data_IF_090228635955
#
_entry.id   IF_090228635955
#
_cell.length_a   1.000
_cell.length_b   1.000
_cell.length_c   1.000
_cell.angle_alpha   90.00
_cell.angle_beta   90.00
_cell.angle_gamma   90.00
#
_symmetry.space_group_name_H-M   'P 1'
#
loop_
_entity.id
_entity.type
_entity.pdbx_description
1 polymer ?
#
# COMPACT_ATOMS: atom_id res chain seq x y z
N UNK A 1 48.01 115.69 -184.74
CA UNK A 1 48.33 114.27 -184.27
C UNK A 1 48.40 114.54 -182.72
N UNK A 2 47.33 115.36 -181.96
CA UNK A 2 47.20 115.73 -180.61
C UNK A 2 46.20 114.99 -180.05
N UNK A 3 45.08 114.06 -180.95
CA UNK A 3 44.49 113.31 -180.24
C UNK A 3 44.27 112.30 -180.31
N UNK A 4 45.34 111.35 -180.66
CA UNK A 4 45.82 110.31 -180.44
C UNK A 4 46.31 109.76 -179.60
N UNK A 5 47.19 110.79 -178.54
CA UNK A 5 47.69 110.55 -177.28
C UNK A 5 46.31 110.76 -176.29
N UNK A 6 45.24 111.39 -176.42
CA UNK A 6 44.13 110.91 -175.58
C UNK A 6 43.56 109.97 -174.82
N UNK A 7 43.42 109.00 -176.32
CA UNK A 7 42.76 107.64 -176.43
C UNK A 7 43.49 107.05 -175.95
N UNK A 8 45.01 107.07 -176.00
CA UNK A 8 45.71 105.87 -174.94
C UNK A 8 45.85 105.87 -173.61
N UNK A 9 45.84 107.62 -172.92
CA UNK A 9 45.64 107.39 -171.65
C UNK A 9 44.15 107.07 -170.86
N UNK A 10 43.46 107.53 -171.59
CA UNK A 10 41.93 106.81 -171.82
C UNK A 10 41.94 105.56 -171.50
N UNK A 11 42.72 104.49 -171.82
CA UNK A 11 42.51 103.04 -171.99
C UNK A 11 43.16 102.39 -171.25
N UNK A 12 44.34 103.47 -170.96
CA UNK A 12 45.49 102.40 -169.73
C UNK A 12 44.61 103.58 -168.33
N UNK A 13 44.06 103.84 -167.71
CA UNK A 13 42.81 104.13 -166.60
C UNK A 13 41.97 103.76 -166.44
N UNK A 14 41.03 102.99 -167.58
CA UNK A 14 40.15 101.69 -167.50
C UNK A 14 40.58 100.66 -167.18
N UNK A 15 42.04 100.60 -167.88
CA UNK A 15 42.60 99.04 -167.01
C UNK A 15 43.25 99.07 -165.73
N UNK A 16 43.56 100.46 -165.67
CA UNK A 16 43.93 100.19 -164.24
C UNK A 16 42.68 100.09 -163.68
N UNK A 17 41.22 100.85 -163.45
CA UNK A 17 40.43 101.05 -163.03
C UNK A 17 39.41 99.75 -162.97
N UNK A 18 39.99 98.96 -163.65
CA UNK A 18 39.43 97.56 -163.76
C UNK A 18 40.21 96.32 -162.83
N UNK A 19 41.55 96.57 -163.02
CA UNK A 19 42.64 95.80 -162.80
C UNK A 19 42.16 96.43 -160.43
N UNK A 20 41.94 97.10 -160.12
CA UNK A 20 41.80 97.24 -158.72
C UNK A 20 40.07 97.07 -158.37
N UNK A 21 39.29 97.16 -159.77
CA UNK A 21 38.57 96.44 -159.45
C UNK A 21 38.18 95.00 -158.75
N UNK A 22 39.05 94.24 -160.03
CA UNK A 22 39.39 93.05 -159.65
C UNK A 22 39.96 92.36 -158.33
N UNK A 23 40.77 93.23 -158.12
CA UNK A 23 41.65 92.98 -156.91
C UNK A 23 40.38 93.40 -155.17
N UNK A 24 39.87 94.16 -155.44
CA UNK A 24 38.65 94.91 -154.46
C UNK A 24 37.70 93.14 -154.66
N UNK A 25 37.44 92.69 -155.61
CA UNK A 25 36.66 92.02 -155.82
C UNK A 25 37.20 90.56 -155.01
N UNK A 26 38.52 90.62 -155.27
CA UNK A 26 39.49 89.14 -155.20
C UNK A 26 39.29 89.16 -153.64
N UNK A 27 39.95 90.65 -152.97
CA UNK A 27 39.94 90.86 -151.47
C UNK A 27 38.53 90.41 -150.75
N UNK A 28 37.89 91.10 -151.10
CA UNK A 28 36.20 90.83 -151.13
C UNK A 28 35.85 89.39 -150.85
N UNK A 29 36.19 88.37 -151.85
CA UNK A 29 36.09 86.93 -152.06
C UNK A 29 36.68 86.53 -150.57
N UNK A 30 38.09 86.91 -150.54
CA UNK A 30 39.32 86.04 -149.58
C UNK A 30 38.56 86.42 -148.36
N UNK A 31 37.92 87.63 -147.82
CA UNK A 31 37.37 88.46 -146.92
C UNK A 31 36.03 87.37 -146.31
N UNK A 32 35.31 87.29 -146.80
CA UNK A 32 33.88 86.54 -147.32
C UNK A 32 34.34 84.99 -146.69
N UNK A 33 35.28 84.66 -147.53
CA UNK A 33 36.19 83.06 -147.12
C UNK A 33 36.32 82.91 -145.99
N UNK A 34 37.45 83.70 -145.31
CA UNK A 34 37.60 83.97 -143.85
C UNK A 34 36.81 83.73 -143.33
N UNK A 35 35.90 84.77 -143.20
CA UNK A 35 34.92 85.00 -142.28
C UNK A 35 33.89 83.61 -142.20
N UNK A 36 33.51 83.40 -143.48
CA UNK A 36 32.94 81.91 -143.02
C UNK A 36 33.71 80.67 -142.44
N UNK A 37 34.82 80.68 -143.05
CA UNK A 37 35.56 79.63 -142.16
C UNK A 37 35.37 80.28 -140.46
N UNK A 38 36.22 81.17 -140.05
CA UNK A 38 36.01 81.54 -138.84
C UNK A 38 34.81 81.30 -137.80
N UNK A 39 33.70 82.00 -138.56
CA UNK A 39 32.21 81.19 -138.16
C UNK A 39 32.07 79.79 -138.12
N UNK A 40 32.71 79.05 -139.09
CA UNK A 40 32.15 77.59 -139.16
C UNK A 40 33.04 77.07 -137.73
N UNK A 41 34.68 77.62 -137.80
CA UNK A 41 35.86 76.64 -136.71
C UNK A 41 34.51 77.52 -134.89
N UNK A 42 33.89 78.68 -135.09
CA UNK A 42 33.41 79.28 -133.54
C UNK A 42 32.31 78.40 -133.72
N UNK A 43 31.44 78.04 -134.83
CA UNK A 43 30.03 76.99 -134.42
C UNK A 43 30.69 75.49 -134.19
N UNK A 44 31.90 75.21 -134.43
CA UNK A 44 32.48 73.76 -134.42
C UNK A 44 33.12 73.51 -133.11
N UNK A 45 33.17 74.75 -132.45
CA UNK A 45 34.44 74.96 -130.94
C UNK A 45 32.95 75.05 -130.20
N UNK A 46 32.38 75.52 -130.11
CA UNK A 46 31.19 76.25 -129.48
C UNK A 46 29.91 74.68 -129.33
N UNK A 47 29.61 73.71 -130.53
CA UNK A 47 29.22 72.24 -130.45
C UNK A 47 30.39 71.52 -129.76
N UNK A 48 31.75 71.61 -130.05
CA UNK A 48 32.64 70.50 -128.97
C UNK A 48 32.64 70.65 -127.43
N UNK A 49 32.50 72.10 -127.23
CA UNK A 49 32.21 72.97 -125.63
C UNK A 49 30.71 72.20 -124.96
N UNK A 50 29.90 72.72 -126.38
CA UNK A 50 28.87 71.92 -125.96
C UNK A 50 28.73 70.55 -125.36
N UNK A 51 29.44 69.65 -126.43
CA UNK A 51 29.29 68.27 -125.89
C UNK A 51 30.13 67.89 -125.23
N UNK A 52 31.17 68.45 -124.64
CA UNK A 52 31.76 68.19 -124.00
C UNK A 52 31.65 68.31 -122.11
N UNK A 53 30.65 70.02 -121.68
CA UNK A 53 29.32 70.12 -121.17
C UNK A 53 28.55 68.93 -120.79
N UNK A 54 27.58 68.38 -121.88
CA UNK A 54 26.66 67.55 -121.47
C UNK A 54 27.01 66.21 -121.13
N UNK A 55 28.88 65.87 -121.61
CA UNK A 55 29.38 64.81 -120.81
C UNK A 55 29.69 64.82 -120.12
N UNK A 56 30.04 65.93 -119.29
CA UNK A 56 30.87 66.35 -117.85
C UNK A 56 29.52 66.05 -116.91
N UNK A 57 28.48 66.49 -117.28
CA UNK A 57 26.98 66.74 -116.66
C UNK A 57 26.48 65.35 -116.91
N UNK A 58 26.79 64.37 -117.76
CA UNK A 58 26.43 62.86 -117.64
C UNK A 58 26.93 61.98 -116.35
N UNK A 59 28.88 61.92 -116.86
CA UNK A 59 29.60 61.82 -115.53
C UNK A 59 29.29 62.01 -114.26
N UNK A 60 28.88 63.73 -113.76
CA UNK A 60 28.82 63.74 -112.65
C UNK A 60 27.30 63.05 -112.02
N UNK A 61 26.25 63.06 -113.03
CA UNK A 61 25.00 62.44 -112.81
C UNK A 61 25.45 61.21 -112.07
N UNK A 62 26.14 60.37 -112.96
CA UNK A 62 26.59 58.62 -113.12
C UNK A 62 27.35 58.58 -111.58
N UNK A 63 28.46 59.18 -111.78
CA UNK A 63 29.13 59.41 -109.88
C UNK A 63 27.69 60.16 -109.12
N UNK A 64 27.01 60.69 -108.82
CA UNK A 64 26.44 61.31 -107.84
C UNK A 64 24.95 60.14 -107.66
N UNK A 65 24.91 59.43 -109.04
CA UNK A 65 24.00 57.93 -108.43
C UNK A 65 24.49 56.95 -107.38
N UNK A 66 26.17 56.54 -107.87
CA UNK A 66 27.20 55.22 -107.27
C UNK A 66 27.13 55.90 -106.06
N UNK A 67 27.10 57.52 -105.27
CA UNK A 67 27.32 57.64 -104.34
C UNK A 67 26.08 57.68 -102.86
N UNK A 68 25.23 57.82 -104.29
CA UNK A 68 23.59 57.59 -103.88
C UNK A 68 23.69 56.34 -103.17
N UNK A 69 23.35 54.81 -104.09
CA UNK A 69 23.72 54.28 -103.71
C UNK A 69 24.63 53.28 -102.81
N UNK A 70 25.54 53.89 -102.90
CA UNK A 70 26.92 53.66 -101.38
C UNK A 70 26.33 54.00 -100.22
N UNK A 71 25.85 55.18 -100.27
CA UNK A 71 25.07 55.61 -98.76
C UNK A 71 23.98 55.16 -98.80
N UNK A 72 23.00 54.05 -99.39
CA UNK A 72 21.94 53.73 -99.21
C UNK A 72 22.33 52.22 -98.89
N UNK A 73 23.33 51.97 -99.38
CA UNK A 73 23.99 49.96 -99.02
C UNK A 73 24.47 50.51 -97.68
N UNK A 74 25.62 51.17 -97.56
CA UNK A 74 25.86 52.02 -95.82
C UNK A 74 24.93 51.76 -94.63
N UNK A 75 23.67 52.52 -95.51
CA UNK A 75 22.39 52.74 -94.30
C UNK A 75 21.58 51.36 -94.21
N UNK A 76 21.55 50.88 -95.03
CA UNK A 76 20.95 49.21 -95.02
C UNK A 76 21.77 48.72 -94.46
N UNK A 77 23.22 48.80 -94.53
CA UNK A 77 24.07 47.60 -93.78
C UNK A 77 24.23 47.74 -92.13
N UNK A 78 23.92 49.21 -92.03
CA UNK A 78 23.73 50.02 -90.68
C UNK A 78 22.28 49.21 -89.95
N UNK A 79 21.44 49.40 -90.38
CA UNK A 79 20.18 48.91 -90.14
C UNK A 79 19.73 47.38 -90.02
N UNK A 80 20.53 46.71 -90.87
CA UNK A 80 20.54 45.55 -90.68
C UNK A 80 21.86 44.90 -89.60
N UNK A 81 22.90 45.73 -89.14
CA UNK A 81 23.10 45.14 -87.63
C UNK A 81 22.61 45.43 -86.71
N UNK A 82 22.17 46.52 -86.72
CA UNK A 82 20.96 47.57 -85.40
C UNK A 82 19.74 46.20 -84.98
N UNK A 83 19.08 45.86 -86.39
CA UNK A 83 18.28 44.60 -86.07
C UNK A 83 18.63 43.77 -85.64
N UNK A 84 19.96 42.83 -85.91
CA UNK A 84 20.60 42.08 -85.50
C UNK A 84 20.67 41.90 -83.76
N UNK A 85 21.15 43.00 -83.85
CA UNK A 85 21.84 43.32 -82.60
C UNK A 85 20.63 43.36 -81.27
N UNK A 86 19.69 44.12 -81.81
CA UNK A 86 18.08 44.28 -81.06
C UNK A 86 17.57 42.75 -81.01
N UNK A 87 17.32 41.76 -82.32
CA UNK A 87 17.41 40.34 -81.73
C UNK A 87 17.81 39.61 -81.35
N UNK A 88 19.51 40.00 -81.10
CA UNK A 88 20.51 39.42 -79.87
C UNK A 88 20.19 39.93 -78.59
N UNK A 89 19.88 41.14 -78.16
CA UNK A 89 18.85 41.61 -77.20
C UNK A 89 18.25 41.28 -76.38
N UNK A 90 17.30 41.00 -77.31
CA UNK A 90 15.34 40.73 -77.06
C UNK A 90 15.85 39.24 -76.27
N UNK A 91 16.45 38.38 -77.41
CA UNK A 91 16.97 37.14 -77.18
C UNK A 91 17.46 36.42 -75.80
N UNK A 92 18.49 37.52 -75.71
CA UNK A 92 19.60 37.20 -74.08
C UNK A 92 18.31 38.47 -72.77
N UNK A 93 17.23 38.82 -73.11
CA UNK A 93 16.63 38.93 -72.46
C UNK A 93 15.47 38.26 -71.94
N UNK A 94 15.09 37.88 -72.93
CA UNK A 94 13.72 36.41 -72.80
C UNK A 94 14.78 35.38 -72.06
N UNK A 95 15.83 34.75 -72.65
CA UNK A 95 16.82 34.34 -71.75
C UNK A 95 16.78 34.20 -69.99
N UNK A 96 17.67 35.43 -70.06
CA UNK A 96 17.20 35.76 -68.67
C UNK A 96 16.11 35.91 -68.19
N UNK A 97 15.00 36.32 -68.94
CA UNK A 97 13.60 36.23 -67.78
C UNK A 97 13.31 34.65 -67.53
N UNK A 98 13.60 33.63 -68.57
CA UNK A 98 13.53 32.49 -67.98
C UNK A 98 13.93 31.39 -67.00
N UNK A 99 15.78 31.77 -67.04
CA UNK A 99 16.24 31.47 -65.80
C UNK A 99 15.87 32.42 -64.76
N UNK A 100 15.57 33.62 -64.67
CA UNK A 100 15.03 34.20 -63.42
C UNK A 100 13.66 33.15 -62.72
N UNK A 101 12.91 32.86 -63.73
CA UNK A 101 11.66 32.12 -63.13
C UNK A 101 11.79 31.04 -62.93
N UNK A 102 12.92 29.89 -63.56
CA UNK A 102 13.07 28.71 -62.84
C UNK A 102 13.88 29.01 -61.59
N UNK A 103 14.81 29.91 -61.47
CA UNK A 103 15.55 30.22 -59.98
C UNK A 103 14.09 30.15 -59.18
N UNK A 104 13.34 31.04 -59.33
CA UNK A 104 12.42 31.12 -58.62
C UNK A 104 11.95 29.59 -58.12
N UNK A 105 11.09 29.74 -59.46
CA UNK A 105 10.63 28.30 -58.90
C UNK A 105 11.43 27.07 -58.00
N UNK A 106 12.80 27.03 -58.44
CA UNK A 106 13.20 25.77 -57.67
C UNK A 106 13.44 26.61 -56.25
N UNK A 107 13.45 27.78 -56.03
CA UNK A 107 13.60 28.19 -54.69
C UNK A 107 12.54 28.25 -53.92
N UNK A 108 11.04 28.35 -54.45
CA UNK A 108 9.60 28.13 -54.21
C UNK A 108 9.50 26.28 -53.69
N UNK A 109 9.86 25.67 -54.81
CA UNK A 109 10.04 24.02 -54.82
C UNK A 109 10.54 23.86 -53.34
N UNK A 110 12.00 23.73 -53.08
CA UNK A 110 12.87 24.31 -52.09
C UNK A 110 12.08 24.38 -50.47
N UNK A 111 11.77 25.79 -50.61
CA UNK A 111 10.66 26.37 -49.22
C UNK A 111 9.76 24.97 -49.05
N UNK A 112 8.82 25.33 -49.70
CA UNK A 112 7.44 23.94 -49.93
C UNK A 112 8.56 22.67 -49.87
N UNK A 113 9.01 22.30 -49.95
CA UNK A 113 9.75 20.64 -49.61
C UNK A 113 9.91 20.85 -47.90
N UNK A 114 11.10 21.98 -47.53
CA UNK A 114 11.25 22.26 -46.10
C UNK A 114 10.36 22.28 -45.42
N UNK A 115 8.90 23.24 -45.90
CA UNK A 115 8.09 23.27 -45.04
C UNK A 115 7.15 22.04 -44.27
N UNK A 116 7.22 21.04 -46.01
CA UNK A 116 6.87 19.72 -45.34
C UNK A 116 7.28 18.88 -44.59
N UNK A 117 8.34 18.95 -44.33
CA UNK A 117 9.84 18.04 -43.63
C UNK A 117 9.41 18.74 -42.22
N UNK A 118 9.18 20.12 -42.15
CA UNK A 118 9.45 21.03 -40.87
C UNK A 118 7.81 20.35 -40.30
N UNK A 119 6.63 20.32 -41.34
CA UNK A 119 5.56 19.74 -40.35
C UNK A 119 5.27 18.62 -39.89
N UNK A 120 6.21 17.53 -41.40
CA UNK A 120 6.10 16.17 -40.97
C UNK A 120 6.87 15.87 -39.47
N UNK A 121 7.83 16.44 -39.32
CA UNK A 121 8.18 16.21 -38.11
C UNK A 121 8.01 16.58 -36.76
N UNK A 122 7.31 18.45 -36.94
CA UNK A 122 6.31 18.71 -35.66
C UNK A 122 5.22 17.63 -35.54
N UNK A 123 4.65 17.40 -36.53
CA UNK A 123 3.49 16.05 -36.23
C UNK A 123 4.30 14.80 -36.01
N UNK A 124 5.26 14.05 -35.91
CA UNK A 124 5.98 13.07 -35.27
C UNK A 124 6.05 13.57 -34.13
N UNK A 125 6.95 14.45 -33.67
CA UNK A 125 7.42 14.46 -32.40
C UNK A 125 6.14 15.18 -31.38
N UNK A 126 4.76 15.62 -31.83
CA UNK A 126 3.61 15.55 -30.96
C UNK A 126 2.96 14.70 -30.81
N UNK A 127 2.91 13.63 -31.66
CA UNK A 127 2.41 12.78 -31.79
C UNK A 127 3.44 11.42 -30.35
N UNK A 128 4.55 11.54 -30.73
CA UNK A 128 5.54 11.03 -29.58
C UNK A 128 5.61 11.37 -28.37
N UNK A 129 5.03 12.56 -28.47
CA UNK A 129 5.17 12.95 -26.75
C UNK A 129 3.63 12.93 -26.19
N UNK A 130 2.72 12.94 -26.95
CA UNK A 130 1.27 12.34 -27.21
C UNK A 130 1.17 11.37 -26.19
N UNK A 131 1.87 10.04 -26.90
CA UNK A 131 2.06 8.69 -26.44
C UNK A 131 3.08 8.49 -25.26
N UNK A 132 3.99 9.52 -25.08
CA UNK A 132 4.62 9.37 -23.96
C UNK A 132 3.61 9.78 -22.62
N UNK A 133 3.22 10.98 -22.77
CA UNK A 133 2.13 11.68 -22.07
C UNK A 133 0.89 10.45 -21.91
N UNK A 134 0.73 9.98 -22.53
CA UNK A 134 -0.63 8.75 -22.29
C UNK A 134 0.08 7.52 -21.12
N UNK A 135 1.57 7.22 -21.68
CA UNK A 135 2.01 6.00 -21.29
C UNK A 135 2.32 6.43 -19.50
N UNK A 136 2.69 7.81 -19.43
CA UNK A 136 3.21 7.83 -17.81
C UNK A 136 1.62 8.60 -17.32
N UNK A 137 0.35 8.87 -17.88
CA UNK A 137 -0.94 9.12 -17.38
C UNK A 137 -1.45 7.60 -16.70
N UNK A 138 -1.29 6.76 -17.63
CA UNK A 138 -1.33 5.39 -17.19
C UNK A 138 -0.73 4.64 -16.02
N UNK A 139 0.56 5.02 -16.00
CA UNK A 139 1.56 4.59 -14.78
C UNK A 139 1.33 5.20 -13.36
N UNK A 140 0.99 6.51 -13.43
CA UNK A 140 0.43 7.16 -12.54
C UNK A 140 -1.17 6.65 -12.11
N UNK A 141 -2.12 6.58 -12.84
CA UNK A 141 -3.35 5.87 -12.67
C UNK A 141 -2.67 4.62 -11.67
N UNK A 142 -2.19 3.66 -12.36
CA UNK A 142 -1.52 2.41 -11.62
C UNK A 142 -1.37 2.56 -10.18
N UNK A 143 -0.16 3.56 -10.41
CA UNK A 143 0.07 3.78 -8.79
C UNK A 143 -0.68 4.18 -8.14
N UNK A 144 -1.80 5.14 -8.19
CA UNK A 144 -2.81 5.58 -7.66
C UNK A 144 -3.53 4.34 -6.77
N UNK A 145 -3.79 3.63 -8.01
CA UNK A 145 -5.03 2.38 -7.23
C UNK A 145 -4.62 1.33 -6.28
N UNK A 146 -2.77 1.18 -6.80
CA UNK A 146 -2.18 0.61 -5.58
C UNK A 146 -1.87 1.00 -4.08
N UNK A 147 -2.26 2.37 -4.30
CA UNK A 147 -2.00 3.10 -3.47
C UNK A 147 -3.40 3.20 -2.53
N UNK A 148 -4.42 3.08 -3.08
CA UNK A 148 -5.95 3.54 -2.44
C UNK A 148 -5.69 1.76 -2.02
N UNK A 149 -5.50 0.40 -2.78
CA UNK A 149 -5.44 -0.96 -2.35
C UNK A 149 -4.58 -0.89 -0.99
N UNK A 150 -3.47 -0.45 -0.76
CA UNK A 150 -2.39 -0.46 0.63
C UNK A 150 -3.63 0.70 1.61
N UNK A 151 -3.90 1.58 1.71
CA UNK A 151 -4.75 2.35 2.28
C UNK A 151 -5.80 1.65 2.85
N UNK A 152 -6.81 0.94 1.86
CA UNK A 152 -7.79 -0.08 2.71
C UNK A 152 -7.55 -1.44 3.38
N UNK A 153 -6.12 -1.80 3.22
CA UNK A 153 -6.00 -2.93 3.75
C UNK A 153 -5.38 -2.27 5.42
N UNK A 154 -4.64 -1.68 5.16
CA UNK A 154 -4.08 -0.79 6.19
C UNK A 154 -5.72 -0.33 7.74
N UNK A 155 -6.59 0.34 7.08
CA UNK A 155 -7.52 0.62 7.84
C UNK A 155 -8.49 -1.10 8.29
N UNK A 156 -7.98 -2.18 7.36
CA UNK A 156 -8.93 -3.36 7.82
C UNK A 156 -8.12 -3.93 8.66
N UNK A 157 -6.81 -3.85 8.35
CA UNK A 157 -5.96 -4.69 9.40
C UNK A 157 -5.96 -3.51 10.57
N UNK A 158 -5.95 -2.05 10.84
CA UNK A 158 -6.40 -1.93 11.94
C UNK A 158 -7.43 -1.73 12.59
N UNK A 159 -8.22 -2.32 11.84
CA UNK A 159 -10.18 -2.15 12.77
C UNK A 159 -9.80 -4.36 13.09
N UNK A 160 -8.82 -5.24 12.30
CA UNK A 160 -8.55 -6.23 12.85
C UNK A 160 -8.44 -6.46 14.27
N UNK A 161 -6.78 -6.01 14.53
CA UNK A 161 -6.25 -5.14 15.58
C UNK A 161 -6.98 -4.74 16.75
N UNK A 162 -7.73 -3.79 16.40
CA UNK A 162 -8.42 -3.63 17.06
C UNK A 162 -9.46 -4.49 18.05
N UNK A 163 -10.19 -5.05 17.09
CA UNK A 163 -10.85 -6.51 17.78
C UNK A 163 -10.22 -7.62 18.48
N UNK A 164 -8.88 -8.14 17.70
CA UNK A 164 -8.32 -8.92 18.67
C UNK A 164 -7.57 -8.32 19.93
N UNK A 165 -7.51 -7.28 20.14
CA UNK A 165 -7.17 -6.33 21.48
C UNK A 165 -8.54 -6.68 22.31
N UNK A 166 -9.93 -6.08 22.03
CA UNK A 166 -10.83 -6.19 22.67
C UNK A 166 -10.71 -7.62 23.27
N UNK A 167 -10.87 -8.67 22.51
CA UNK A 167 -11.35 -10.33 22.58
C UNK A 167 -10.09 -10.85 23.83
N UNK A 168 -8.55 -9.78 23.61
CA UNK A 168 -7.93 -10.46 24.27
C UNK A 168 -7.99 -9.71 25.90
N UNK A 169 -8.39 -8.70 25.87
CA UNK A 169 -9.19 -8.08 27.22
C UNK A 169 -10.25 -8.55 27.84
N UNK A 170 -11.04 -9.22 27.26
CA UNK A 170 -12.19 -10.34 27.39
C UNK A 170 -11.94 -11.35 27.96
N UNK A 171 -10.82 -11.60 27.27
CA UNK A 171 -10.60 -13.25 28.02
C UNK A 171 -9.51 -13.07 28.95
N UNK A 172 -9.04 -12.30 29.39
CA UNK A 172 -7.99 -11.38 30.59
C UNK A 172 -9.08 -11.19 31.94
N UNK A 173 -10.02 -10.60 31.32
CA UNK A 173 -11.39 -10.10 32.54
C UNK A 173 -11.65 -11.71 33.49
N UNK A 174 -12.09 -12.59 32.07
CA UNK A 174 -12.77 -13.91 32.47
C UNK A 174 -11.80 -15.00 32.77
N UNK A 175 -9.92 -15.00 32.57
CA UNK A 175 -9.61 -15.53 33.41
C UNK A 175 -9.17 -14.55 34.80
N UNK A 176 -9.33 -13.70 35.12
CA UNK A 176 -9.06 -13.17 36.30
C UNK A 176 -10.46 -13.71 37.44
N UNK A 177 -11.56 -13.20 36.02
CA UNK A 177 -12.50 -13.92 36.99
C UNK A 177 -12.98 -14.93 37.72
N UNK A 178 -12.21 -16.06 36.94
CA UNK A 178 -12.08 -17.79 36.69
C UNK A 178 -11.22 -17.76 38.09
N UNK A 179 -9.92 -17.33 38.17
CA UNK A 179 -8.73 -16.76 39.35
C UNK A 179 -9.49 -17.19 40.56
N UNK A 180 -10.40 -15.73 40.92
CA UNK A 180 -11.13 -15.53 41.76
C UNK A 180 -12.49 -16.01 42.34
N UNK A 181 -12.70 -16.97 41.20
CA UNK A 181 -13.67 -18.40 41.44
C UNK A 181 -12.70 -19.32 42.03
N UNK A 182 -11.88 -19.72 41.75
CA UNK A 182 -10.82 -20.52 42.34
C UNK A 182 -10.47 -20.73 43.84
N UNK A 183 -9.93 -19.00 43.61
CA UNK A 183 -9.50 -19.07 45.41
C UNK A 183 -10.73 -19.24 45.75
N UNK A 184 -12.38 -18.41 46.44
CA UNK A 184 -13.17 -18.81 46.78
C UNK A 184 -13.08 -20.67 47.00
N UNK A 185 -13.29 -21.30 45.61
CA UNK A 185 -13.42 -22.28 46.19
C UNK A 185 -12.06 -23.37 47.14
N UNK A 186 -11.41 -22.99 46.57
CA UNK A 186 -10.10 -23.05 47.82
C UNK A 186 -10.10 -23.01 49.27
N UNK A 187 -10.80 -21.69 49.74
CA UNK A 187 -11.18 -21.16 50.92
C UNK A 187 -12.41 -21.88 51.57
N UNK A 188 -13.27 -22.09 50.91
CA UNK A 188 -14.47 -23.05 50.96
C UNK A 188 -13.94 -24.32 51.55
N UNK A 189 -13.07 -24.77 50.61
CA UNK A 189 -12.25 -26.29 50.64
C UNK A 189 -11.58 -25.99 52.21
N UNK A 190 -10.70 -25.32 52.29
CA UNK A 190 -9.79 -25.18 53.34
C UNK A 190 -10.86 -24.88 55.32
N UNK A 191 -12.04 -24.38 54.90
CA UNK A 191 -13.32 -24.00 56.20
C UNK A 191 -13.32 -25.37 55.96
N UNK A 192 -13.70 -26.20 55.34
CA UNK A 192 -14.30 -27.43 55.33
C UNK A 192 -13.56 -28.85 55.97
N UNK A 193 -12.08 -28.78 55.68
CA UNK A 193 -11.13 -29.37 56.29
C UNK A 193 -10.99 -29.02 57.56
N UNK A 194 -11.26 -28.20 58.09
CA UNK A 194 -10.88 -27.73 59.07
C UNK A 194 -12.12 -27.95 60.33
N UNK A 195 -13.48 -27.97 59.98
CA UNK A 195 -14.36 -28.49 60.32
C UNK A 195 -14.53 -30.21 60.50
N UNK A 196 -14.10 -30.63 59.63
CA UNK A 196 -13.23 -32.17 59.52
C UNK A 196 -12.61 -32.40 60.99
N UNK A 197 -11.45 -31.77 60.79
CA UNK A 197 -10.42 -31.70 61.38
C UNK A 197 -10.92 -31.67 63.22
N UNK A 198 -11.57 -30.58 63.38
CA UNK A 198 -12.63 -30.48 64.51
C UNK A 198 -13.39 -31.70 64.90
N UNK A 199 -14.38 -31.85 64.06
CA UNK A 199 -15.01 -33.32 64.18
C UNK A 199 -14.62 -34.67 64.36
N UNK A 200 -13.18 -34.53 64.30
CA UNK A 200 -12.15 -35.87 64.02
C UNK A 200 -11.95 -35.72 65.74
N UNK A 201 -11.30 -34.33 66.10
CA UNK A 201 -10.85 -34.62 67.45
C UNK A 201 -11.59 -34.40 68.30
N UNK A 202 -13.11 -34.07 68.49
CA UNK A 202 -14.40 -34.34 68.89
C UNK A 202 -14.61 -35.55 69.33
N UNK A 203 -14.38 -36.73 68.21
CA UNK A 203 -14.61 -37.97 67.85
C UNK A 203 -13.90 -38.94 68.32
N UNK A 204 -12.31 -38.43 68.66
CA UNK A 204 -11.21 -39.01 69.74
C UNK A 204 -10.89 -39.14 70.81
N UNK A 205 -11.97 -37.68 71.59
CA UNK A 205 -12.30 -37.16 72.66
C UNK A 205 -13.27 -38.01 73.31
N UNK A 206 -14.22 -38.21 72.72
CA UNK A 206 -15.56 -39.00 73.09
C UNK A 206 -14.99 -40.48 73.85
N UNK A 207 -14.52 -40.89 72.29
CA UNK A 207 -13.64 -42.10 72.31
C UNK A 207 -13.13 -42.74 73.75
N UNK A 208 -12.33 -41.34 73.92
CA UNK A 208 -11.15 -41.69 75.49
C UNK A 208 -12.07 -41.99 76.05
N UNK A 209 -13.17 -41.22 76.05
CA UNK A 209 -14.15 -40.78 77.85
C UNK A 209 -14.74 -42.11 77.49
N UNK A 210 -15.52 -42.47 76.89
CA UNK A 210 -15.90 -44.25 76.54
C UNK A 210 -15.62 -45.14 76.67
N UNK A 211 -14.11 -45.04 76.68
CA UNK A 211 -12.86 -46.45 77.48
C UNK A 211 -13.24 -45.81 78.80
N UNK A 212 -12.69 -44.90 79.02
CA UNK A 212 -12.35 -44.68 80.26
C UNK A 212 -13.84 -44.87 81.04
N UNK A 213 -15.08 -44.62 81.05
CA UNK A 213 -16.31 -45.45 81.36
C UNK A 213 -16.50 -46.79 80.95
N UNK A 214 -15.75 -47.69 80.63
CA UNK A 214 -15.47 -49.23 80.32
C UNK A 214 -14.86 -49.31 81.54
N UNK A 215 -13.59 -48.95 81.77
CA UNK A 215 -12.71 -49.12 82.57
C UNK A 215 -13.62 -49.30 84.14
N UNK A 216 -13.87 -48.27 84.09
CA UNK A 216 -14.84 -47.69 85.70
C UNK A 216 -15.77 -48.90 85.58
N UNK A 217 -16.32 -48.75 84.62
CA UNK A 217 -17.65 -50.60 84.37
C UNK A 217 -16.63 -51.57 85.09
N UNK A 218 -15.77 -51.89 84.35
CA UNK A 218 -15.14 -53.60 84.30
C UNK A 218 -14.53 -53.35 85.79
N UNK A 219 -13.92 -52.14 86.81
CA UNK A 219 -13.43 -52.17 88.03
C UNK A 219 -14.89 -52.52 88.66
N UNK A 220 -16.14 -51.51 88.33
CA UNK A 220 -17.37 -51.82 89.74
C UNK A 220 -17.85 -53.47 89.47
N UNK A 221 -17.95 -53.84 88.13
CA UNK A 221 -18.26 -54.85 88.43
C UNK A 221 -17.66 -56.02 88.66
N UNK A 222 -16.07 -56.05 89.23
CA UNK A 222 -15.57 -56.86 89.66
C UNK A 222 -15.90 -56.54 91.02
N UNK A 223 -16.03 -55.31 91.83
CA UNK A 223 -16.13 -54.63 93.35
C UNK A 223 -17.49 -55.79 93.64
N UNK A 224 -18.28 -55.08 92.93
CA UNK A 224 -20.07 -56.32 92.73
C UNK A 224 -20.22 -57.41 93.33
N UNK A 225 -19.00 -58.25 92.42
CA UNK A 225 -18.78 -59.80 92.55
C UNK A 225 -17.85 -59.84 93.67
N UNK A 226 -17.17 -59.65 93.88
CA UNK A 226 -16.46 -59.77 95.12
C UNK A 226 -17.15 -59.61 96.89
N UNK A 227 -18.23 -58.27 96.85
CA UNK A 227 -18.97 -58.09 97.64
C UNK A 227 -19.83 -59.21 97.56
N UNK A 228 -20.41 -60.37 96.15
CA UNK A 228 -21.28 -60.91 96.42
C UNK A 228 -21.06 -62.17 97.24
N UNK A 229 -19.89 -62.57 97.01
CA UNK A 229 -18.67 -63.55 97.77
C UNK A 229 -18.63 -63.16 99.19
N UNK A 230 -18.63 -61.85 99.54
CA UNK A 230 -18.44 -61.68 100.77
C UNK A 230 -19.72 -61.77 101.67
N UNK A 231 -20.68 -61.47 101.06
CA UNK A 231 -22.51 -61.32 101.82
C UNK A 231 -22.47 -63.00 101.76
N UNK A 232 -22.23 -63.97 100.56
CA UNK A 232 -22.95 -64.97 100.18
C UNK A 232 -21.77 -65.74 102.31
N UNK A 233 -20.31 -65.75 101.96
CA UNK A 233 -19.59 -66.17 103.08
C UNK A 233 -20.35 -65.36 104.18
N UNK A 234 -21.04 -64.45 104.63
CA UNK A 234 -21.47 -63.63 105.72
C UNK A 234 -22.73 -64.32 105.77
N UNK A 235 -23.84 -64.71 104.78
CA UNK A 235 -24.81 -65.80 104.83
C UNK A 235 -24.66 -66.79 105.42
N UNK A 236 -23.85 -67.44 104.78
CA UNK A 236 -23.13 -68.94 105.69
C UNK A 236 -22.94 -68.93 106.83
N UNK A 237 -22.01 -68.01 107.63
CA UNK A 237 -21.54 -67.92 108.76
C UNK A 237 -22.80 -67.42 109.60
N UNK A 238 -23.57 -66.87 108.97
CA UNK A 238 -24.70 -66.46 110.09
C UNK A 238 -25.64 -67.67 110.24
N UNK A 239 -25.50 -68.04 108.85
CA UNK A 239 -26.30 -69.89 108.96
C UNK A 239 -26.15 -70.72 110.13
N UNK A 240 -24.66 -70.64 109.93
CA UNK A 240 -23.99 -71.60 111.25
C UNK A 240 -23.84 -71.34 112.60
N UNK A 241 -24.05 -69.70 112.60
CA UNK A 241 -24.19 -69.36 114.00
C UNK A 241 -25.62 -69.60 114.39
N UNK A 242 -26.63 -69.56 113.72
CA UNK A 242 -28.18 -69.78 113.75
C UNK A 242 -28.45 -70.94 114.27
N UNK A 243 -27.55 -71.80 113.55
CA UNK A 243 -27.73 -73.24 114.55
C UNK A 243 -27.03 -73.87 115.14
N UNK A 244 -26.13 -73.01 115.91
CA UNK A 244 -25.92 -73.21 116.74
C UNK A 244 -26.13 -72.36 118.52
N UNK A 245 -26.87 -71.33 117.95
CA UNK A 245 -28.05 -70.83 118.62
C UNK A 245 -29.27 -71.79 119.09
N UNK A 246 -29.48 -71.92 118.13
CA UNK A 246 -30.71 -73.34 118.17
C UNK A 246 -30.21 -74.50 118.65
N UNK A 247 -29.37 -75.19 118.84
CA UNK A 247 -28.43 -76.01 119.35
C UNK A 247 -28.15 -75.84 120.63
N UNK A 248 -27.67 -74.95 121.06
CA UNK A 248 -27.66 -74.31 122.50
C UNK A 248 -28.73 -74.15 123.41
N UNK A 249 -29.93 -72.92 122.50
CA UNK A 249 -31.99 -73.29 123.11
C UNK A 249 -31.68 -74.72 123.12
N UNK A 250 -31.50 -75.63 122.35
CA UNK A 250 -32.41 -77.39 122.73
C UNK A 250 -31.39 -77.91 124.16
N UNK A 251 -30.07 -77.62 123.80
CA UNK A 251 -29.36 -78.22 125.28
C UNK A 251 -29.70 -77.32 126.10
N UNK A 252 -30.19 -76.20 126.54
CA UNK A 252 -30.36 -75.39 127.42
C UNK A 252 -32.12 -75.93 128.06
N UNK A 253 -33.10 -76.33 126.94
CA UNK A 253 -34.31 -76.66 127.11
C UNK A 253 -34.01 -78.14 128.13
N UNK A 254 -32.97 -78.62 127.60
CA UNK A 254 -33.35 -80.36 127.91
C UNK A 254 -32.16 -80.12 129.35
N UNK A 255 -31.35 -79.27 129.48
CA UNK A 255 -30.65 -78.60 130.88
C UNK A 255 -31.58 -78.63 131.84
N UNK A 256 -32.45 -77.64 131.38
CA UNK A 256 -33.83 -77.06 132.53
C UNK A 256 -34.77 -78.06 132.78
N UNK A 257 -34.91 -79.15 132.13
CA UNK A 257 -36.12 -79.91 132.26
C UNK A 257 -35.34 -81.46 132.48
N UNK A 258 -34.11 -81.39 132.69
CA UNK A 258 -32.84 -82.94 133.32
C UNK A 258 -32.97 -82.32 135.29
N UNK A 259 -32.51 -80.62 135.24
CA UNK A 259 -32.36 -79.93 136.27
C UNK A 259 -33.84 -80.02 137.52
N UNK A 260 -35.03 -80.34 136.88
CA UNK A 260 -36.33 -80.47 137.26
C UNK A 260 -36.55 -81.35 138.24
N UNK A 261 -35.45 -82.60 137.71
CA UNK A 261 -35.45 -84.25 138.13
C UNK A 261 -34.64 -84.52 139.35
N UNK A 262 -32.97 -83.24 139.50
CA UNK A 262 -31.75 -83.61 140.27
C UNK A 262 -31.67 -82.33 140.81
N UNK A 263 -31.70 -82.28 142.31
CA UNK A 263 -31.58 -80.98 142.80
C UNK A 263 -29.36 -80.97 142.88
N UNK A 264 -29.32 -79.12 142.88
CA UNK A 264 -28.32 -79.05 143.49
C UNK A 264 -27.55 -78.39 142.31
N UNK A 265 -26.96 -79.65 141.57
CA UNK A 265 -25.52 -79.76 140.40
C UNK A 265 -26.07 -79.09 139.01
N UNK A 266 -27.31 -78.58 138.69
CA UNK A 266 -27.96 -78.27 137.51
C UNK A 266 -27.46 -77.14 137.14
N UNK A 267 -27.44 -75.82 138.27
CA UNK A 267 -27.88 -74.39 138.26
C UNK A 267 -26.45 -74.30 137.63
N UNK A 268 -25.29 -74.63 137.56
CA UNK A 268 -23.54 -73.84 137.08
C UNK A 268 -23.67 -74.04 135.72
N UNK A 269 -24.36 -75.36 135.06
CA UNK A 269 -24.32 -75.28 133.78
C UNK A 269 -25.59 -75.31 133.08
N UNK A 270 -26.99 -74.86 133.79
CA UNK A 270 -27.44 -73.55 133.29
C UNK A 270 -26.94 -72.29 132.83
N UNK A 271 -26.27 -72.23 133.60
CA UNK A 271 -25.58 -70.39 133.86
C UNK A 271 -24.36 -70.32 132.46
N UNK A 272 -23.72 -71.10 132.74
CA UNK A 272 -22.83 -71.53 131.60
C UNK A 272 -23.18 -71.85 129.88
N UNK A 273 -24.47 -72.61 129.78
CA UNK A 273 -25.05 -72.63 128.63
C UNK A 273 -25.98 -71.48 128.42
N UNK A 274 -26.60 -70.73 129.67
CA UNK A 274 -27.36 -68.94 129.47
C UNK A 274 -26.23 -68.21 128.88
N UNK A 275 -24.85 -68.17 129.40
CA UNK A 275 -24.07 -67.41 128.90
C UNK A 275 -23.57 -67.33 127.81
N UNK A 276 -23.11 -69.19 127.39
CA UNK A 276 -23.24 -69.31 125.95
C UNK A 276 -23.93 -68.98 124.60
N UNK A 277 -25.06 -69.20 125.26
CA UNK A 277 -26.45 -68.68 124.28
C UNK A 277 -25.90 -66.97 124.28
N UNK A 278 -26.49 -66.43 125.36
CA UNK A 278 -26.44 -65.06 125.21
C UNK A 278 -24.98 -64.75 124.26
N UNK A 279 -23.91 -65.47 124.15
CA UNK A 279 -22.83 -65.23 123.36
C UNK A 279 -22.96 -65.13 122.24
N UNK A 280 -23.44 -66.56 122.02
CA UNK A 280 -23.84 -66.77 120.35
C UNK A 280 -24.93 -65.72 119.71
N UNK A 281 -25.92 -65.52 120.38
CA UNK A 281 -27.27 -64.79 119.69
C UNK A 281 -26.38 -62.85 120.07
N UNK A 282 -25.14 -62.75 120.69
CA UNK A 282 -24.98 -61.32 120.33
C UNK A 282 -24.38 -61.58 118.92
N UNK A 283 -23.17 -62.52 118.68
CA UNK A 283 -22.67 -63.17 117.59
C UNK A 283 -23.34 -62.86 116.82
N UNK A 284 -24.75 -63.71 116.42
CA UNK A 284 -25.59 -63.45 115.59
C UNK A 284 -26.09 -61.99 115.64
N UNK A 285 -26.65 -61.80 115.76
CA UNK A 285 -27.09 -60.39 116.00
C UNK A 285 -25.85 -59.28 114.98
N UNK A 286 -24.47 -59.47 115.26
CA UNK A 286 -23.14 -58.53 114.94
C UNK A 286 -23.07 -59.39 113.25
N UNK A 287 -23.58 -60.71 113.42
CA UNK A 287 -23.31 -61.47 111.98
C UNK A 287 -24.60 -60.77 110.88
N UNK A 288 -25.65 -60.57 111.48
CA UNK A 288 -26.86 -60.05 110.47
C UNK A 288 -27.13 -58.28 110.63
N UNK A 289 -26.20 -58.01 111.43
CA UNK A 289 -25.73 -56.57 111.13
C UNK A 289 -24.54 -56.33 109.87
N UNK A 290 -23.30 -56.99 110.14
CA UNK A 290 -22.67 -57.20 108.69
C UNK A 290 -23.57 -57.65 107.63
N UNK A 291 -24.26 -59.05 107.42
CA UNK A 291 -24.77 -58.79 106.23
C UNK A 291 -25.45 -57.95 105.87
N UNK A 292 -26.42 -57.03 106.92
CA UNK A 292 -27.39 -56.32 106.12
C UNK A 292 -26.20 -54.95 105.48
N UNK A 293 -25.49 -54.72 106.27
CA UNK A 293 -24.46 -53.61 105.79
C UNK A 293 -23.66 -54.11 104.14
N UNK A 294 -23.52 -55.17 104.36
CA UNK A 294 -22.97 -55.71 102.81
C UNK A 294 -23.96 -56.06 101.91
N UNK A 295 -25.23 -56.05 102.42
CA UNK A 295 -26.28 -56.39 101.55
C UNK A 295 -26.99 -54.94 100.69
N UNK A 296 -27.00 -53.36 101.45
CA UNK A 296 -27.10 -52.10 101.40
C UNK A 296 -26.23 -51.55 100.20
N UNK A 297 -24.79 -52.13 100.56
CA UNK A 297 -23.84 -51.94 99.78
C UNK A 297 -23.54 -52.28 98.47
N UNK A 298 -24.03 -53.83 98.31
CA UNK A 298 -24.12 -54.68 96.96
C UNK A 298 -25.41 -53.72 96.11
N UNK A 299 -26.89 -53.58 96.88
CA UNK A 299 -27.59 -52.79 96.56
C UNK A 299 -27.24 -51.12 95.86
N UNK A 300 -26.44 -50.15 96.62
CA UNK A 300 -25.72 -48.73 96.23
C UNK A 300 -24.82 -49.13 94.88
N UNK A 301 -23.90 -50.06 95.24
CA UNK A 301 -23.22 -50.69 93.93
C UNK A 301 -23.95 -50.94 92.59
N UNK A 302 -24.78 -51.68 92.78
CA UNK A 302 -25.90 -52.30 91.68
C UNK A 302 -26.40 -51.05 91.01
N UNK A 303 -26.92 -50.14 92.35
CA UNK A 303 -27.87 -48.89 91.19
C UNK A 303 -26.80 -48.07 90.08
N UNK A 304 -25.53 -47.84 90.87
CA UNK A 304 -24.41 -47.46 90.28
C UNK A 304 -24.35 -47.81 88.92
N UNK A 305 -23.89 -49.16 89.34
CA UNK A 305 -23.70 -49.93 87.68
C UNK A 305 -24.35 -49.94 86.67
N UNK A 306 -26.23 -49.90 86.98
CA UNK A 306 -27.41 -49.47 86.15
C UNK A 306 -27.14 -48.29 85.67
N UNK A 307 -26.65 -47.22 86.27
CA UNK A 307 -26.23 -45.69 85.95
C UNK A 307 -25.17 -45.67 85.06
N UNK A 308 -24.25 -46.12 85.43
CA UNK A 308 -23.24 -46.30 84.11
C UNK A 308 -23.15 -47.05 83.05
N UNK A 309 -23.85 -48.24 83.03
CA UNK A 309 -24.29 -48.75 82.01
C UNK A 309 -25.15 -48.03 80.81
N UNK A 310 -26.16 -47.33 81.63
CA UNK A 310 -27.19 -46.08 81.00
C UNK A 310 -26.44 -45.24 80.22
N UNK A 311 -25.03 -44.45 81.01
CA UNK A 311 -24.44 -43.55 80.69
C UNK A 311 -23.40 -43.83 79.20
N UNK A 312 -23.22 -45.12 79.67
CA UNK A 312 -22.32 -45.80 78.43
C UNK A 312 -22.44 -46.00 77.33
N UNK A 313 -23.78 -46.16 76.82
CA UNK A 313 -24.93 -46.67 76.01
C UNK A 313 -25.70 -45.65 75.93
N UNK A 314 -25.83 -44.44 76.42
CA UNK A 314 -25.86 -42.93 75.75
C UNK A 314 -24.34 -42.24 75.15
N UNK A 315 -23.30 -42.20 75.73
CA UNK A 315 -22.37 -41.96 74.90
C UNK A 315 -21.70 -42.77 73.91
N UNK A 316 -21.99 -44.10 73.72
CA UNK A 316 -22.05 -44.89 72.40
C UNK A 316 -23.12 -44.40 71.23
N UNK A 317 -24.53 -44.12 71.72
CA UNK A 317 -25.57 -43.39 70.31
C UNK A 317 -24.86 -41.96 69.85
N UNK A 318 -23.94 -41.27 70.53
CA UNK A 318 -23.84 -39.95 70.47
C UNK A 318 -22.70 -39.99 69.59
#
# INVERSE_FOLDING_TARGET
>A
SATEAAAAAAAELAQARDEASQQLAKAKAEAESALSTAMFQERRAASEAAAAAAKALEDQKASASAELREVESAANAKLSQREQKWREELAAAEAAKQALAAEMQAQIDSLQASIGEGEARVRADAAAATAAAKEELDSLRSQLAAAQESASRAAELSSQLSALTAEAEALRAKLKHAESTAAMEADKLARAQAEVAKGTEALRAAVRECNGLKEDAVEAKERIEKLGLDLEKSARDHADIEREVAELKERLKAAVETSESSGASSAAAIAELESAKKAATVRAEAAEAEREALARNVEELSGKWREMEAAAAAAAAA
#
